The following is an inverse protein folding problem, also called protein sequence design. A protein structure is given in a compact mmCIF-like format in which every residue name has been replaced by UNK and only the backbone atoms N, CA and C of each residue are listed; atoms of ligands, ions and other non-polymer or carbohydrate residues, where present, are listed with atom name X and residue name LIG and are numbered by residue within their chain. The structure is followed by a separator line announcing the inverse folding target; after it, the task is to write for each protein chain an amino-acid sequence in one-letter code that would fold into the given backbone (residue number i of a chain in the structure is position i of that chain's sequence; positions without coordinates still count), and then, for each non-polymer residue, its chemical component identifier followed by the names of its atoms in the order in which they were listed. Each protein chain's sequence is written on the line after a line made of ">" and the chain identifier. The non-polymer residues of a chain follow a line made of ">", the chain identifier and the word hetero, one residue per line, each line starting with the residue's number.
data_IF_507607467624
#
_entry.id   IF_507607467624
#
_cell.length_a   1.000
_cell.length_b   1.000
_cell.length_c   1.000
_cell.angle_alpha   90.00
_cell.angle_beta   90.00
_cell.angle_gamma   90.00
#
_symmetry.space_group_name_H-M   'P 1'
#
loop_
_entity.id
_entity.type
_entity.pdbx_description
1 polymer ?
#
# COMPACT_ATOMS: atom_id res chain seq x y z
N UNK A 1 22.39 -14.77 -5.10
CA UNK A 1 21.13 -14.89 -6.04
C UNK A 1 20.03 -13.77 -5.22
N UNK A 2 19.85 -12.86 -5.42
CA UNK A 2 19.76 -12.07 -4.37
C UNK A 2 17.82 -11.76 -4.49
N UNK A 3 17.30 -13.33 -3.99
CA UNK A 3 15.96 -13.48 -4.49
C UNK A 3 15.91 -13.47 -2.94
N UNK A 4 14.40 -12.52 -2.34
CA UNK A 4 13.92 -13.13 -1.30
C UNK A 4 12.88 -14.15 -1.27
N UNK A 5 12.80 -14.63 -0.11
CA UNK A 5 11.55 -16.03 0.17
C UNK A 5 10.68 -15.49 1.20
N UNK A 6 9.24 -15.43 0.59
CA UNK A 6 8.46 -15.12 1.55
C UNK A 6 7.62 -16.27 1.69
N UNK A 7 6.92 -16.83 2.46
CA UNK A 7 6.06 -17.84 3.46
C UNK A 7 4.58 -17.16 3.55
N UNK A 8 3.80 -17.92 2.75
CA UNK A 8 2.64 -17.13 3.15
C UNK A 8 1.55 -18.43 3.25
N UNK A 9 0.09 -17.88 4.02
CA UNK A 9 -1.28 -19.28 4.18
C UNK A 9 -1.28 -19.60 2.17
N UNK A 10 -1.81 -20.71 2.45
CA UNK A 10 -2.34 -20.44 1.22
C UNK A 10 -3.92 -19.95 0.76
N UNK A 11 -3.93 -19.48 0.09
CA UNK A 11 -4.75 -19.02 -0.71
C UNK A 11 -5.75 -17.72 -0.06
N UNK A 12 -4.76 -17.07 0.38
CA UNK A 12 -4.22 -15.52 0.86
C UNK A 12 -4.63 -15.51 2.29
N UNK A 13 -4.49 -16.15 2.77
CA UNK A 13 -4.77 -16.35 4.80
C UNK A 13 -3.44 -16.15 5.16
N UNK A 14 -3.26 -15.98 6.47
CA UNK A 14 -2.05 -15.44 6.97
C UNK A 14 -1.52 -16.40 7.46
N UNK A 15 0.32 -17.07 7.81
CA UNK A 15 1.07 -18.12 7.84
C UNK A 15 0.52 -18.63 9.18
N UNK A 16 0.44 -19.60 9.85
CA UNK A 16 -0.37 -20.21 10.63
C UNK A 16 0.46 -19.58 12.22
N UNK A 17 -0.63 -18.31 12.89
CA UNK A 17 0.12 -18.17 14.34
C UNK A 17 1.63 -17.52 14.54
N UNK A 18 1.89 -16.73 13.31
CA UNK A 18 2.71 -15.54 13.27
C UNK A 18 3.22 -14.75 12.17
N UNK A 19 2.74 -13.90 12.35
CA UNK A 19 2.96 -12.96 10.89
C UNK A 19 2.30 -13.36 9.73
N UNK A 20 1.84 -12.11 9.30
CA UNK A 20 1.06 -12.59 7.68
C UNK A 20 2.02 -13.08 6.62
N UNK A 21 3.56 -12.52 6.64
CA UNK A 21 4.35 -13.41 5.83
C UNK A 21 6.10 -13.79 6.14
N UNK A 22 6.45 -14.42 6.41
CA UNK A 22 7.23 -14.37 7.08
C UNK A 22 8.44 -14.77 5.98
N UNK A 23 9.78 -13.42 5.86
CA UNK A 23 10.46 -12.94 4.89
C UNK A 23 12.07 -13.43 5.18
N UNK A 24 12.18 -14.57 4.50
CA UNK A 24 13.52 -15.31 4.09
C UNK A 24 14.45 -13.96 3.57
N UNK A 25 15.63 -13.20 4.04
CA UNK A 25 16.48 -12.05 3.27
C UNK A 25 17.71 -12.61 3.21
N UNK A 26 18.52 -12.87 2.16
CA UNK A 26 19.54 -12.99 1.79
C UNK A 26 20.64 -12.32 2.59
N UNK A 27 21.52 -12.86 3.39
CA UNK A 27 22.47 -12.16 4.39
C UNK A 27 23.89 -12.52 3.67
N UNK A 28 24.48 -13.36 2.97
CA UNK A 28 25.99 -13.00 2.97
C UNK A 28 26.08 -11.77 1.14
N UNK A 29 25.08 -10.79 0.81
CA UNK A 29 25.06 -10.35 -0.27
C UNK A 29 25.27 -8.83 0.69
N UNK A 30 26.19 -8.01 1.37
CA UNK A 30 26.54 -6.97 1.80
C UNK A 30 25.43 -5.65 1.10
N UNK A 31 24.73 -4.53 2.02
CA UNK A 31 24.07 -3.73 1.27
C UNK A 31 24.51 -2.45 1.86
N UNK A 32 23.94 -1.00 0.96
CA UNK A 32 24.04 -0.06 1.32
C UNK A 32 23.78 0.13 2.85
N UNK A 33 24.56 0.99 3.81
CA UNK A 33 24.32 1.41 5.10
C UNK A 33 23.89 2.67 4.94
N UNK A 34 23.65 3.71 3.98
CA UNK A 34 23.31 5.07 4.50
C UNK A 34 22.10 5.21 3.87
N UNK A 35 21.11 4.21 3.31
CA UNK A 35 19.62 4.19 3.41
C UNK A 35 19.19 4.09 5.02
N UNK A 36 19.69 2.67 5.57
CA UNK A 36 19.51 2.35 7.30
C UNK A 36 19.94 3.21 7.99
N UNK A 37 21.22 4.02 7.93
CA UNK A 37 21.22 4.93 9.00
C UNK A 37 20.62 6.45 9.06
N UNK A 38 20.17 6.59 7.29
CA UNK A 38 19.26 7.54 7.39
C UNK A 38 17.62 7.36 7.49
N UNK A 39 17.64 6.09 7.46
CA UNK A 39 16.20 5.82 8.33
C UNK A 39 16.26 6.15 9.83
N UNK A 40 16.85 5.48 10.52
CA UNK A 40 17.18 5.19 12.12
C UNK A 40 17.46 6.84 12.70
N UNK A 41 17.83 7.59 11.67
CA UNK A 41 18.46 9.36 12.31
C UNK A 41 17.26 10.04 12.24
N UNK A 42 15.88 9.44 11.43
CA UNK A 42 14.57 10.04 12.02
C UNK A 42 14.00 9.14 13.05
N UNK A 43 13.56 7.52 12.62
CA UNK A 43 12.87 6.73 13.16
C UNK A 43 11.63 6.91 14.47
N UNK A 44 13.24 6.97 15.47
CA UNK A 44 12.83 7.63 16.86
C UNK A 44 12.05 8.84 17.25
N UNK A 45 11.88 9.38 16.58
CA UNK A 45 11.21 10.95 16.31
C UNK A 45 9.58 10.83 15.83
N UNK A 46 8.66 11.06 16.59
CA UNK A 46 7.23 10.91 15.83
C UNK A 46 6.55 11.84 15.12
N UNK A 47 7.12 13.23 15.39
CA UNK A 47 6.85 14.23 14.26
C UNK A 47 7.43 13.73 13.21
N UNK A 48 8.70 13.68 13.16
CA UNK A 48 9.44 12.96 11.54
C UNK A 48 8.92 11.58 11.09
N UNK A 49 8.31 10.72 11.51
CA UNK A 49 7.80 9.49 11.48
C UNK A 49 6.72 9.82 10.57
N UNK A 50 5.43 10.94 11.18
CA UNK A 50 4.43 11.53 10.66
C UNK A 50 4.24 12.25 9.47
N UNK A 51 5.69 13.18 9.37
CA UNK A 51 5.90 13.37 8.18
C UNK A 51 6.41 12.82 7.29
N UNK A 52 7.36 11.87 7.30
CA UNK A 52 7.50 10.70 6.29
C UNK A 52 5.93 9.73 6.17
N UNK A 53 5.46 9.38 6.62
CA UNK A 53 4.30 8.82 6.53
C UNK A 53 3.59 9.54 5.73
N UNK A 54 2.72 10.63 6.04
CA UNK A 54 2.65 11.65 4.78
C UNK A 54 3.15 11.88 3.35
N UNK A 55 4.64 12.09 3.50
CA UNK A 55 4.80 12.02 2.28
C UNK A 55 4.64 10.49 1.50
N UNK A 56 4.83 9.63 2.47
CA UNK A 56 4.59 7.90 1.57
C UNK A 56 2.78 8.28 0.87
N UNK A 57 1.53 9.10 1.79
CA UNK A 57 0.65 8.97 1.14
C UNK A 57 0.32 10.26 -0.02
N UNK A 58 1.12 11.17 0.21
CA UNK A 58 1.37 11.72 -1.05
C UNK A 58 2.00 10.74 -2.31
N UNK A 59 2.67 9.51 -2.63
CA UNK A 59 3.44 9.53 -3.47
C UNK A 59 2.12 8.66 -3.95
N UNK A 60 1.54 8.02 -2.64
CA UNK A 60 0.23 6.94 -3.43
C UNK A 60 -0.41 7.75 -3.84
N UNK A 61 -1.11 8.90 -3.77
CA UNK A 61 -2.00 9.86 -4.43
C UNK A 61 -1.78 10.32 -6.16
N UNK A 62 0.06 10.36 -6.10
CA UNK A 62 0.55 10.88 -7.31
C UNK A 62 0.64 9.47 -8.74
N UNK A 63 1.00 8.39 -7.48
CA UNK A 63 1.04 7.15 -8.45
C UNK A 63 -0.10 6.45 -8.72
N UNK A 64 -1.43 6.34 -8.15
CA UNK A 64 -2.70 6.47 -8.59
C UNK A 64 -3.01 7.56 -9.84
N UNK A 65 -2.63 8.74 -9.84
CA UNK A 65 -2.90 9.75 -10.83
C UNK A 65 -2.15 9.29 -11.98
N UNK A 66 -1.25 9.12 -11.69
CA UNK A 66 0.01 8.59 -13.02
C UNK A 66 -0.55 7.30 -13.55
N UNK A 67 -0.63 6.13 -12.99
CA UNK A 67 -1.20 5.05 -13.40
C UNK A 67 -2.69 5.03 -14.24
N UNK A 68 -3.56 5.28 -13.62
CA UNK A 68 -4.84 5.59 -14.20
C UNK A 68 -4.90 6.70 -15.04
N UNK A 69 -3.77 7.79 -15.11
CA UNK A 69 -3.91 8.25 -16.89
C UNK A 69 -3.67 7.68 -17.69
N UNK A 70 -2.62 6.48 -17.15
CA UNK A 70 -1.69 6.07 -18.64
C UNK A 70 -2.47 4.86 -19.20
N UNK A 71 -3.28 4.31 -18.01
CA UNK A 71 -3.79 3.10 -18.16
C UNK A 71 -4.79 2.63 -18.94
N UNK A 72 -4.92 1.97 -20.23
CA UNK A 72 -5.49 2.02 -21.17
C UNK A 72 -6.99 0.94 -20.63
N UNK A 73 -6.80 -0.34 -20.16
CA UNK A 73 -7.88 -0.93 -19.63
C UNK A 73 -8.60 -0.07 -18.73
N UNK A 74 -8.28 0.82 -17.65
CA UNK A 74 -8.62 1.15 -16.38
C UNK A 74 -9.26 2.26 -16.95
N UNK A 75 -9.36 2.69 -18.45
CA UNK A 75 -10.26 3.60 -19.01
C UNK A 75 -11.03 3.04 -19.62
N UNK A 76 -10.83 1.93 -20.31
CA UNK A 76 -11.80 1.26 -21.25
C UNK A 76 -12.49 0.32 -20.26
N UNK A 77 -12.89 0.11 -18.30
CA UNK A 77 -13.35 0.05 -17.55
C UNK A 77 -14.12 1.15 -16.73
N UNK A 78 -13.80 2.16 -17.40
CA UNK A 78 -14.42 3.38 -17.40
C UNK A 78 -13.59 4.21 -16.27
N UNK A 79 -12.63 4.15 -15.66
CA UNK A 79 -11.71 4.88 -14.99
C UNK A 79 -11.39 5.94 -15.23
N UNK A 80 -11.83 7.33 -15.62
CA UNK A 80 -11.37 8.59 -15.92
C UNK A 80 -10.99 9.19 -14.79
N UNK A 81 -9.74 9.57 -14.61
CA UNK A 81 -9.50 10.99 -13.94
C UNK A 81 -10.46 12.24 -13.20
N UNK A 82 -10.57 12.34 -14.44
CA UNK A 82 -12.03 13.62 -15.09
C UNK A 82 -13.34 13.40 -14.41
N UNK A 83 -13.28 12.33 -13.34
CA UNK A 83 -14.31 11.75 -13.40
C UNK A 83 -14.44 12.37 -12.13
N UNK A 84 -15.93 13.47 -11.37
CA UNK A 84 -15.82 14.17 -10.48
C UNK A 84 -15.84 13.34 -8.81
N UNK A 85 -15.90 11.95 -8.83
CA UNK A 85 -16.05 10.97 -7.76
C UNK A 85 -14.63 10.56 -7.47
N UNK A 86 -13.95 10.68 -8.17
CA UNK A 86 -12.17 10.21 -8.41
C UNK A 86 -11.18 11.20 -7.69
N UNK A 87 -11.99 12.37 -8.68
CA UNK A 87 -11.31 13.45 -8.09
C UNK A 87 -11.86 13.89 -6.84
N UNK A 88 -13.07 14.37 -6.10
CA UNK A 88 -13.06 14.04 -5.32
C UNK A 88 -12.44 13.43 -4.02
N UNK A 89 -12.53 12.01 -4.52
CA UNK A 89 -11.81 11.16 -3.26
C UNK A 89 -10.28 11.44 -3.22
N UNK A 90 -9.64 11.59 -4.10
CA UNK A 90 -8.21 11.83 -4.29
C UNK A 90 -7.87 13.79 -3.60
N UNK A 91 -8.23 14.54 -4.52
CA UNK A 91 -7.83 16.13 -4.15
C UNK A 91 -8.75 16.03 -2.57
N UNK A 92 -9.64 15.16 -2.08
CA UNK A 92 -9.76 15.17 -0.63
C UNK A 92 -9.07 15.07 0.29
N UNK A 93 -8.36 13.77 0.11
CA UNK A 93 -7.66 13.16 0.74
C UNK A 93 -6.32 13.92 0.95
N UNK A 94 -5.59 14.13 -0.57
CA UNK A 94 -4.59 15.38 -0.38
C UNK A 94 -4.75 16.91 0.22
N UNK A 95 -5.57 17.59 0.09
CA UNK A 95 -6.19 18.39 1.12
C UNK A 95 -6.13 18.41 2.49
N UNK A 96 -6.53 16.76 3.18
CA UNK A 96 -6.66 16.94 4.30
C UNK A 96 -5.25 15.96 5.19
N UNK A 97 -3.99 15.61 4.44
CA UNK A 97 -2.83 15.20 4.55
C UNK A 97 -2.10 15.86 5.97
N UNK A 98 -1.99 17.37 4.89
CA UNK A 98 -1.11 18.72 6.12
C UNK A 98 -1.92 18.86 7.48
N UNK A 99 -3.32 19.01 7.71
CA UNK A 99 -3.93 19.21 8.44
C UNK A 99 -3.56 17.96 9.85
N UNK A 100 -3.30 16.58 9.37
CA UNK A 100 -2.95 15.78 10.29
C UNK A 100 -1.92 15.72 11.30
N UNK A 101 -2.29 15.58 12.40
CA UNK A 101 -1.35 15.56 13.75
C UNK A 101 -0.84 14.55 14.45
N UNK A 102 -1.83 13.22 13.63
CA UNK A 102 -1.91 11.94 14.60
C UNK A 102 -1.60 11.05 13.55
N UNK A 103 -0.47 10.01 13.76
CA UNK A 103 -0.87 8.30 13.00
C UNK A 103 -2.14 8.06 12.74
N UNK A 104 -3.18 7.67 13.64
CA UNK A 104 -3.93 7.24 13.75
C UNK A 104 -5.34 8.30 12.69
N UNK A 105 -5.01 9.54 12.88
CA UNK A 105 -6.05 10.44 12.10
C UNK A 105 -5.59 10.38 10.32
N UNK A 106 -4.39 9.83 10.36
CA UNK A 106 -4.26 9.30 9.01
C UNK A 106 -4.94 8.19 8.62
N UNK A 107 -4.01 7.26 8.98
CA UNK A 107 -4.68 5.98 8.72
C UNK A 107 -6.14 6.11 8.51
N UNK A 108 -7.16 6.80 9.41
CA UNK A 108 -8.33 6.56 9.73
C UNK A 108 -8.71 7.29 7.94
N UNK A 109 -8.44 8.13 8.07
CA UNK A 109 -8.57 9.16 6.33
C UNK A 109 -8.09 8.36 5.50
N UNK A 110 -7.09 7.28 5.22
CA UNK A 110 -6.33 6.76 4.35
C UNK A 110 -7.55 5.58 4.45
N UNK A 111 -8.25 4.93 5.38
CA UNK A 111 -9.25 3.74 5.02
C UNK A 111 -10.35 4.31 4.33
N UNK A 112 -11.31 5.24 4.78
CA UNK A 112 -11.80 6.63 4.76
C UNK A 112 -11.90 6.14 2.63
N UNK A 113 -10.61 7.18 2.54
CA UNK A 113 -10.56 6.98 1.13
C UNK A 113 -10.49 5.90 0.29
N UNK A 114 -9.86 4.81 0.64
CA UNK A 114 -9.45 3.45 -0.17
C UNK A 114 -11.15 2.79 0.24
N UNK A 115 -11.57 2.96 0.78
CA UNK A 115 -13.59 2.77 0.90
C UNK A 115 -13.62 3.18 -0.49
N UNK A 116 -14.07 4.39 -0.59
CA UNK A 116 -14.26 5.48 -1.55
C UNK A 116 -14.11 4.50 -2.57
N UNK A 117 -12.70 4.21 -2.79
CA UNK A 117 -12.31 3.89 -4.30
C UNK A 117 -12.66 2.94 -4.54
N UNK A 118 -12.76 2.14 -3.50
CA UNK A 118 -13.66 0.44 -3.88
C UNK A 118 -14.89 0.36 -4.28
N UNK A 119 -15.73 1.58 -3.68
CA UNK A 119 -17.18 1.66 -3.64
C UNK A 119 -17.48 2.16 -5.36
N UNK A 120 -16.41 3.23 -5.97
CA UNK A 120 -15.96 3.80 -7.40
C UNK A 120 -15.91 2.55 -8.12
N UNK A 121 -14.91 1.72 -7.57
CA UNK A 121 -14.68 0.46 -8.79
C UNK A 121 -15.51 -0.16 -8.79
N UNK A 122 -16.69 -0.87 -7.53
CA UNK A 122 -17.53 -1.84 -7.68
C UNK A 122 -19.01 -1.03 -8.71
N UNK A 123 -18.84 0.06 -8.67
CA UNK A 123 -20.20 0.71 -9.00
C UNK A 123 -20.22 0.40 -10.55
N UNK A 124 -18.18 1.30 -11.17
CA UNK A 124 -18.23 0.58 -12.48
C UNK A 124 -18.16 -0.55 -13.02
N UNK A 125 -17.56 -1.77 -12.18
CA UNK A 125 -17.96 -3.21 -12.61
C UNK A 125 -19.32 -3.71 -12.02
N UNK A 126 -20.16 -2.85 -12.10
CA UNK A 126 -21.47 -3.43 -11.60
C UNK A 126 -21.73 -4.86 -10.35
N UNK A 127 -20.72 -4.34 -9.51
CA UNK A 127 -20.65 -5.25 -8.44
C UNK A 127 -21.40 -4.93 -7.22
N UNK A 128 -21.93 -5.56 -6.59
CA UNK A 128 -21.90 -5.24 -4.54
C UNK A 128 -20.46 -5.38 -4.37
N UNK A 129 -20.29 -5.18 -3.74
CA UNK A 129 -18.53 -5.39 -3.18
C UNK A 129 -18.72 -5.02 -1.57
N UNK A 130 -18.74 -5.68 -0.66
CA UNK A 130 -17.94 -5.57 0.57
C UNK A 130 -16.69 -6.06 1.17
N UNK A 131 -15.61 -5.43 1.37
CA UNK A 131 -13.72 -6.18 1.95
C UNK A 131 -14.13 -6.85 2.74
N UNK A 132 -14.03 -8.38 2.34
CA UNK A 132 -13.46 -9.44 3.56
C UNK A 132 -12.64 -10.15 3.44
N UNK A 133 -11.46 -10.02 4.44
CA UNK A 133 -10.23 -10.80 4.12
C UNK A 133 -10.48 -11.93 3.94
N UNK A 134 -11.39 -12.75 4.78
CA UNK A 134 -11.46 -14.32 5.40
C UNK A 134 -12.42 -14.94 4.45
N UNK A 135 -13.34 -13.93 4.18
CA UNK A 135 -14.23 -15.15 3.28
C UNK A 135 -14.47 -14.06 1.51
N UNK A 136 -14.17 -14.79 0.85
CA UNK A 136 -14.03 -14.28 -0.44
C UNK A 136 -14.92 -14.52 -1.85
N UNK A 137 -15.57 -13.57 -2.15
CA UNK A 137 -16.49 -13.33 -3.28
C UNK A 137 -14.70 -13.25 -4.57
N UNK A 138 -14.89 -13.15 -5.60
CA UNK A 138 -13.92 -13.34 -6.18
C UNK A 138 -13.01 -12.13 -6.75
N UNK A 139 -13.89 -11.20 -6.20
CA UNK A 139 -13.19 -9.44 -5.72
C UNK A 139 -12.04 -9.99 -4.84
N UNK A 140 -12.51 -10.18 -3.83
CA UNK A 140 -11.81 -9.94 -2.46
C UNK A 140 -10.42 -11.27 -2.69
N UNK A 141 -10.95 -12.39 -3.14
CA UNK A 141 -9.54 -13.15 -3.68
C UNK A 141 -8.13 -12.46 -4.15
N UNK A 142 -9.30 -11.82 -5.58
CA UNK A 142 -8.05 -11.11 -5.79
C UNK A 142 -7.29 -10.07 -5.56
N UNK A 143 -8.16 -8.94 -4.48
CA UNK A 143 -7.49 -8.47 -3.90
C UNK A 143 -6.54 -8.83 -2.72
N UNK A 144 -6.66 -9.80 -2.59
CA UNK A 144 -5.74 -10.66 -0.93
C UNK A 144 -4.69 -10.95 -1.87
N UNK A 145 -4.86 -11.98 -3.38
CA UNK A 145 -3.74 -12.17 -3.64
C UNK A 145 -2.58 -11.49 -4.86
N UNK A 146 -3.52 -9.82 -4.73
CA UNK A 146 -2.34 -8.98 -5.44
C UNK A 146 -2.01 -8.17 -4.28
N UNK A 147 -2.42 -8.15 -2.93
CA UNK A 147 -1.74 -7.47 -1.66
C UNK A 147 -0.46 -8.04 -1.67
N UNK A 148 -0.53 -10.06 -1.24
CA UNK A 148 0.85 -10.66 -1.17
C UNK A 148 2.14 -10.28 -2.48
N UNK A 149 1.25 -9.79 -3.89
CA UNK A 149 2.30 -9.34 -4.85
C UNK A 149 2.95 -8.30 -4.81
N UNK A 150 2.48 -7.30 -3.85
CA UNK A 150 2.83 -5.43 -3.83
C UNK A 150 3.21 -6.56 -2.34
N UNK A 151 3.60 -6.84 -1.38
CA UNK A 151 4.06 -7.35 -0.39
C UNK A 151 5.19 -7.86 -0.64
N UNK A 152 5.64 -8.54 -1.48
CA UNK A 152 6.62 -9.18 -2.30
C UNK A 152 7.46 -8.25 -2.37
N UNK A 153 6.94 -7.05 -3.57
CA UNK A 153 8.21 -6.01 -4.22
C UNK A 153 8.16 -5.09 -3.47
N UNK A 154 7.52 -4.41 -2.22
CA UNK A 154 7.80 -3.75 -0.88
C UNK A 154 8.68 -4.18 -0.41
N UNK A 155 8.83 -6.05 0.39
CA UNK A 155 10.04 -6.47 0.84
C UNK A 155 11.51 -6.71 0.39
N UNK A 156 11.19 -6.78 -1.21
CA UNK A 156 12.44 -6.25 -2.33
C UNK A 156 13.33 -5.25 -1.93
N UNK A 157 12.07 -4.34 -2.26
CA UNK A 157 12.54 -2.44 -2.38
C UNK A 157 13.10 -2.79 -0.50
N UNK A 158 12.88 -2.66 0.24
CA UNK A 158 13.15 -2.96 1.68
C UNK A 158 14.84 -3.36 1.70
N UNK A 159 14.89 -4.79 1.70
CA UNK A 159 15.79 -5.57 1.70
C UNK A 159 17.13 -4.64 0.71
N UNK A 160 17.04 -4.34 -0.56
CA UNK A 160 17.95 -3.81 -1.40
C UNK A 160 18.01 -2.52 -0.99
N UNK A 161 17.46 -1.87 -0.08
CA UNK A 161 18.09 -0.77 0.55
C UNK A 161 18.36 -0.75 1.91
N UNK A 162 18.75 -2.49 2.52
CA UNK A 162 19.03 -2.94 3.53
C UNK A 162 18.32 -1.75 4.85
N UNK A 163 17.00 -1.59 4.44
CA UNK A 163 15.95 -1.32 5.80
C UNK A 163 15.31 -2.64 6.64
N UNK A 164 15.14 -2.25 7.59
CA UNK A 164 14.76 -3.19 8.61
C UNK A 164 12.88 -3.29 8.65
N UNK A 165 12.79 -4.78 7.99
CA UNK A 165 11.11 -4.69 7.73
C UNK A 165 10.21 -4.45 9.06
N UNK A 166 10.94 -4.43 10.25
CA UNK A 166 10.39 -3.83 11.43
C UNK A 166 10.07 -2.51 11.52
N UNK A 167 11.30 -1.52 10.94
CA UNK A 167 11.14 -0.24 10.76
C UNK A 167 10.29 0.45 9.34
N UNK A 168 9.74 -0.53 8.93
CA UNK A 168 8.76 -0.22 7.74
C UNK A 168 7.31 0.86 7.79
#
# INVERSE_FOLDING_TARGET
>A
AGVLVGFCGGGGTPLFAGSEVEWLTPQSEYRPTEYMQGWMSFWFDETKRLDVAKAFQFARIEFIRKIWAKDKDLKDEGFYLDNLDIQQALNGFEKKIPNMTKVGDLLLAEAQTTKQLYKIAATRCKLSFERNPEQGDLANDFLNHGNYLAYGLSATTLWVLGISHSFA
#
